data_IF_210272581974
#
_entry.id   IF_210272581974
#
_cell.length_a   1.000
_cell.length_b   1.000
_cell.length_c   1.000
_cell.angle_alpha   90.00
_cell.angle_beta   90.00
_cell.angle_gamma   90.00
#
_symmetry.space_group_name_H-M   'P 1'
#
loop_
_entity.id
_entity.type
_entity.pdbx_description
1 polymer ?
#
# COMPACT_ATOMS: atom_id res chain seq x y z
N UNK A 1 -3.02 -16.87 -38.71
CA UNK A 1 -4.22 -17.08 -38.32
C UNK A 1 -5.26 -16.51 -39.27
N UNK A 2 -6.53 -16.92 -39.47
CA UNK A 2 -7.00 -16.26 -41.34
C UNK A 2 -7.94 -15.22 -40.78
N UNK A 3 -8.30 -14.61 -42.18
CA UNK A 3 -9.83 -14.05 -41.77
C UNK A 3 -10.25 -13.61 -42.85
N UNK A 4 -12.03 -13.58 -42.75
CA UNK A 4 -12.33 -13.20 -43.46
C UNK A 4 -13.08 -12.14 -43.61
N UNK A 5 -13.03 -10.98 -45.06
CA UNK A 5 -13.52 -9.67 -44.76
C UNK A 5 -15.30 -9.64 -45.12
N UNK A 6 -16.44 -9.16 -44.43
CA UNK A 6 -17.77 -8.91 -44.77
C UNK A 6 -18.19 -7.65 -44.95
N UNK A 7 -18.79 -7.53 -45.82
CA UNK A 7 -19.36 -6.59 -46.43
C UNK A 7 -18.31 -5.48 -46.88
N UNK A 8 -17.69 -5.93 -47.56
CA UNK A 8 -16.03 -4.75 -48.50
C UNK A 8 -17.45 -4.30 -49.63
N UNK A 9 -16.72 -3.00 -49.44
CA UNK A 9 -17.18 -2.65 -51.08
C UNK A 9 -16.56 -2.90 -51.77
N UNK A 10 -18.10 -2.93 -52.70
CA UNK A 10 -17.41 -3.54 -54.33
C UNK A 10 -16.01 -3.06 -55.11
N UNK A 11 -15.48 -4.41 -55.43
CA UNK A 11 -13.89 -3.75 -55.86
C UNK A 11 -12.71 -4.03 -55.12
N UNK A 12 -12.67 -4.59 -53.72
CA UNK A 12 -11.68 -5.10 -53.04
C UNK A 12 -10.53 -5.90 -53.66
N UNK A 13 -9.22 -6.13 -54.43
CA UNK A 13 -8.44 -6.92 -54.18
C UNK A 13 -7.46 -7.21 -53.62
N UNK A 14 -7.25 -6.33 -52.69
CA UNK A 14 -6.42 -6.31 -51.89
C UNK A 14 -6.31 -6.01 -50.32
N UNK A 15 -5.40 -6.70 -49.51
CA UNK A 15 -5.54 -6.19 -47.88
C UNK A 15 -4.78 -5.58 -47.33
N UNK A 16 -4.27 -4.33 -46.55
CA UNK A 16 -3.28 -4.21 -45.56
C UNK A 16 -3.39 -4.08 -44.00
N UNK A 17 -2.25 -5.13 -43.41
CA UNK A 17 -2.13 -5.50 -41.92
C UNK A 17 -1.24 -5.31 -41.32
N UNK A 18 -0.79 -4.21 -40.20
CA UNK A 18 -0.64 -3.80 -39.69
C UNK A 18 0.83 -2.94 -40.37
N UNK A 19 0.26 -2.13 -41.31
CA UNK A 19 0.56 -1.34 -42.55
C UNK A 19 1.67 -2.24 -43.74
N UNK A 20 1.58 -3.49 -43.36
CA UNK A 20 1.69 -4.70 -44.75
C UNK A 20 0.91 -5.02 -45.44
N UNK A 21 1.34 -4.95 -46.70
CA UNK A 21 0.12 -5.62 -47.97
C UNK A 21 -0.01 -7.10 -47.68
N UNK A 22 -0.82 -7.89 -47.36
CA UNK A 22 -1.32 -9.02 -47.00
C UNK A 22 -1.70 -10.15 -48.39
N UNK A 23 -1.23 -11.22 -47.98
CA UNK A 23 -2.14 -12.54 -49.30
C UNK A 23 -3.38 -12.69 -49.17
N UNK A 24 -4.00 -11.99 -50.16
CA UNK A 24 -5.58 -12.78 -50.33
C UNK A 24 -5.96 -13.33 -51.44
N UNK A 25 -7.24 -13.76 -51.59
CA UNK A 25 -8.12 -14.32 -52.64
C UNK A 25 -9.73 -14.06 -52.45
N UNK A 26 -9.89 -13.79 -53.48
CA UNK A 26 -11.55 -13.71 -53.39
C UNK A 26 -12.23 -14.98 -54.25
N UNK A 27 -13.31 -15.16 -53.11
CA UNK A 27 -14.18 -16.72 -53.39
C UNK A 27 -15.36 -16.27 -54.46
N UNK A 28 -15.40 -17.23 -55.54
CA UNK A 28 -16.92 -16.93 -56.12
C UNK A 28 -18.18 -15.99 -55.58
N UNK A 29 -17.93 -15.35 -54.54
CA UNK A 29 -18.98 -14.98 -53.97
C UNK A 29 -18.54 -13.29 -53.45
N UNK A 30 -17.58 -12.99 -53.88
CA UNK A 30 -16.96 -11.64 -54.08
C UNK A 30 -16.26 -11.40 -52.91
N UNK A 31 -16.26 -12.17 -51.19
CA UNK A 31 -15.62 -12.23 -50.32
C UNK A 31 -14.26 -12.07 -50.34
N UNK A 32 -13.34 -11.32 -49.83
CA UNK A 32 -11.85 -11.35 -49.91
C UNK A 32 -11.53 -12.43 -48.45
N UNK A 33 -10.74 -12.95 -48.76
CA UNK A 33 -9.98 -14.04 -47.56
C UNK A 33 -8.68 -13.78 -47.71
N UNK A 34 -7.90 -14.57 -46.16
CA UNK A 34 -6.38 -14.49 -46.28
C UNK A 34 -5.89 -15.30 -45.24
N UNK A 35 -4.79 -15.20 -44.52
CA UNK A 35 -3.89 -15.53 -43.46
C UNK A 35 -3.16 -15.13 -43.29
N UNK A 36 -2.97 -14.40 -42.34
CA UNK A 36 -1.53 -13.52 -41.34
C UNK A 36 -0.96 -14.61 -40.52
N UNK A 37 0.42 -14.53 -40.80
CA UNK A 37 1.46 -15.26 -39.62
C UNK A 37 1.48 -14.89 -38.58
N UNK A 38 1.35 -15.63 -37.22
CA UNK A 38 1.79 -15.39 -36.36
C UNK A 38 2.88 -15.87 -35.85
N UNK A 39 3.90 -14.98 -35.21
CA UNK A 39 5.29 -15.74 -34.85
C UNK A 39 5.29 -15.62 -33.37
N UNK A 40 4.94 -16.74 -32.21
CA UNK A 40 5.23 -16.39 -30.75
C UNK A 40 6.65 -15.37 -30.71
N UNK A 41 7.06 -14.28 -30.14
CA UNK A 41 7.83 -13.91 -29.58
C UNK A 41 8.75 -14.81 -28.67
N UNK A 42 9.91 -14.53 -28.82
CA UNK A 42 11.07 -15.31 -27.35
C UNK A 42 11.03 -14.42 -26.88
N UNK A 43 10.62 -14.30 -25.66
CA UNK A 43 10.95 -13.69 -24.21
C UNK A 43 11.52 -14.30 -23.33
N UNK A 44 12.74 -13.13 -23.02
CA UNK A 44 13.73 -13.33 -22.14
C UNK A 44 13.56 -12.40 -20.86
N UNK A 45 12.48 -13.09 -20.10
CA UNK A 45 12.10 -12.32 -18.54
C UNK A 45 13.48 -12.02 -17.57
N UNK A 46 13.63 -11.26 -16.63
CA UNK A 46 14.24 -11.19 -15.60
C UNK A 46 14.27 -12.68 -14.61
N UNK A 47 14.80 -13.07 -14.11
CA UNK A 47 15.12 -14.03 -13.06
C UNK A 47 15.47 -13.01 -11.31
N UNK A 48 13.87 -13.09 -10.88
CA UNK A 48 13.86 -12.09 -9.37
C UNK A 48 14.65 -12.51 -8.86
N UNK A 49 14.86 -14.53 -8.11
CA UNK A 49 15.39 -14.53 -7.61
C UNK A 49 17.56 -14.69 -7.63
N UNK A 50 17.41 -14.05 -8.38
CA UNK A 50 19.13 -13.75 -9.04
C UNK A 50 19.47 -13.08 -8.92
N UNK A 51 18.12 -11.95 -8.38
CA UNK A 51 18.83 -10.59 -8.29
C UNK A 51 19.28 -10.02 -7.14
N UNK A 52 20.21 -9.05 -6.94
CA UNK A 52 20.38 -8.30 -6.27
C UNK A 52 18.91 -8.04 -5.09
N UNK A 53 18.65 -7.70 -4.04
CA UNK A 53 18.06 -7.24 -3.18
C UNK A 53 18.81 -6.36 -2.23
N UNK A 54 17.66 -4.83 -1.90
CA UNK A 54 17.95 -4.00 -0.65
C UNK A 54 16.89 -4.15 0.64
N UNK A 55 16.82 -4.08 1.57
CA UNK A 55 15.75 -3.78 2.37
C UNK A 55 15.98 -3.16 3.73
N UNK A 56 15.05 -2.26 4.50
CA UNK A 56 15.18 -1.01 5.35
C UNK A 56 14.04 -1.25 6.07
N UNK A 57 14.18 -0.98 7.37
CA UNK A 57 13.30 -1.15 8.62
C UNK A 57 12.10 0.17 8.14
N UNK A 58 10.83 -0.30 7.64
CA UNK A 58 10.00 0.95 7.33
C UNK A 58 9.26 0.92 8.21
N UNK A 59 9.36 0.76 9.29
CA UNK A 59 8.68 1.02 10.43
C UNK A 59 9.48 1.50 11.63
N UNK A 60 10.41 2.76 11.74
CA UNK A 60 11.39 3.31 12.46
C UNK A 60 10.60 4.20 13.67
N UNK A 61 9.23 4.06 13.25
CA UNK A 61 8.21 4.73 14.65
C UNK A 61 8.13 3.83 15.71
N UNK A 62 8.61 2.44 15.35
CA UNK A 62 8.66 1.67 17.04
C UNK A 62 9.94 1.71 17.87
N UNK A 63 10.90 2.23 16.91
CA UNK A 63 12.27 2.92 17.50
C UNK A 63 12.01 3.89 18.80
N UNK A 64 12.70 3.71 19.82
CA UNK A 64 12.91 4.61 20.82
C UNK A 64 13.07 5.72 20.95
N UNK A 65 14.38 6.28 19.57
CA UNK A 65 15.03 7.21 19.35
C UNK A 65 14.30 8.10 17.96
N UNK A 66 12.53 7.57 17.37
CA UNK A 66 12.46 7.63 16.91
C UNK A 66 11.02 9.33 17.41
N UNK A 67 10.96 10.69 16.41
CA UNK A 67 10.51 11.40 16.66
C UNK A 67 9.52 11.91 15.62
N UNK A 68 7.94 11.96 16.23
CA UNK A 68 7.33 12.37 15.08
C UNK A 68 6.63 13.37 15.72
N UNK A 69 7.56 14.53 15.87
CA UNK A 69 7.06 16.13 15.74
C UNK A 69 6.59 16.36 15.06
N UNK A 70 6.64 16.23 13.95
CA UNK A 70 6.00 16.66 12.89
C UNK A 70 4.60 16.30 12.38
N UNK A 71 4.24 15.05 12.98
CA UNK A 71 3.09 14.38 12.87
C UNK A 71 2.05 15.35 13.23
N UNK A 72 0.76 15.44 12.38
CA UNK A 72 -0.68 16.19 12.39
C UNK A 72 -0.90 15.52 14.29
N UNK A 73 -1.32 16.07 15.09
CA UNK A 73 -1.96 16.03 16.43
C UNK A 73 -3.74 16.06 16.18
N UNK A 74 -3.77 14.94 16.84
CA UNK A 74 -5.24 14.62 16.99
C UNK A 74 -5.92 15.58 18.17
N UNK A 75 -6.26 16.89 18.33
CA UNK A 75 -6.87 17.72 18.75
C UNK A 75 -8.48 18.02 18.11
N UNK A 76 -8.89 17.48 17.52
CA UNK A 76 -10.21 18.01 17.00
C UNK A 76 -11.42 17.25 18.28
N UNK A 77 -12.03 17.72 18.85
CA UNK A 77 -13.08 17.09 19.89
C UNK A 77 -14.44 16.52 19.39
N UNK A 78 -14.27 17.00 18.08
CA UNK A 78 -15.83 16.52 17.38
C UNK A 78 -15.47 15.83 16.26
N UNK A 79 -16.40 15.07 15.51
CA UNK A 79 -16.09 14.58 13.81
C UNK A 79 -17.35 14.77 13.84
N UNK A 80 -16.77 15.17 12.14
CA UNK A 80 -18.37 15.52 10.84
C UNK A 80 -18.83 14.26 10.67
N UNK A 81 -18.05 13.32 10.77
CA UNK A 81 -18.70 11.72 10.39
C UNK A 81 -19.68 11.61 11.03
N UNK A 82 -20.93 11.02 10.50
CA UNK A 82 -22.13 11.14 11.56
C UNK A 82 -22.48 9.04 11.57
N UNK A 83 -21.29 7.93 11.04
CA UNK A 83 -21.35 6.72 11.38
C UNK A 83 -20.33 6.89 12.38
N UNK A 84 -19.51 7.71 12.74
CA UNK A 84 -18.70 7.91 13.67
C UNK A 84 -19.67 8.56 15.30
N UNK A 85 -19.57 7.54 16.54
CA UNK A 85 -20.40 8.16 17.49
C UNK A 85 -19.02 7.89 18.51
N UNK A 86 -17.64 9.40 18.51
CA UNK A 86 -17.21 9.82 19.00
C UNK A 86 -16.97 9.62 20.43
N UNK A 87 -16.08 8.21 20.52
CA UNK A 87 -16.30 7.68 22.54
C UNK A 87 -14.87 7.81 23.08
N UNK A 88 -13.85 8.37 22.28
CA UNK A 88 -12.68 9.44 22.71
C UNK A 88 -12.82 10.55 22.86
N UNK A 89 -11.94 11.66 23.71
CA UNK A 89 -11.44 12.25 23.75
C UNK A 89 -11.47 13.31 22.44
N UNK A 90 -10.51 13.23 21.63
CA UNK A 90 -10.23 13.74 20.36
C UNK A 90 -10.95 13.26 19.39
N UNK A 91 -11.29 13.01 18.09
CA UNK A 91 -11.12 11.89 16.49
C UNK A 91 -10.19 11.52 16.24
N UNK A 92 -10.36 10.05 16.31
CA UNK A 92 -8.80 9.72 15.39
C UNK A 92 -9.25 8.81 14.90
N UNK A 93 -9.91 9.52 13.66
CA UNK A 93 -10.43 9.05 12.07
C UNK A 93 -9.36 9.94 11.07
N UNK A 94 -9.25 8.94 10.06
CA UNK A 94 -8.45 9.80 9.40
C UNK A 94 -8.72 10.75 8.50
N UNK A 95 -9.57 10.83 8.44
CA UNK A 95 -10.58 11.50 7.29
C UNK A 95 -10.52 13.01 7.66
N UNK A 96 -10.62 12.85 9.18
CA UNK A 96 -10.79 14.48 10.33
C UNK A 96 -9.51 14.95 9.84
N UNK A 97 -8.46 14.65 9.40
CA UNK A 97 -7.35 14.78 9.28
C UNK A 97 -6.79 15.14 7.86
N UNK A 98 -7.87 14.45 7.07
CA UNK A 98 -7.42 14.77 5.39
C UNK A 98 -6.37 13.44 4.78
N UNK A 99 -6.52 12.06 5.31
CA UNK A 99 -5.84 11.28 5.44
C UNK A 99 -7.07 10.15 4.93
N UNK A 100 -6.97 9.72 3.60
CA UNK A 100 -7.80 9.20 2.62
C UNK A 100 -7.76 8.05 1.50
N UNK A 101 -6.08 7.57 1.83
CA UNK A 101 -5.25 6.35 1.30
C UNK A 101 -5.01 5.13 1.99
N UNK A 102 -4.03 4.43 2.04
CA UNK A 102 -4.19 2.84 2.16
C UNK A 102 -3.64 2.58 3.85
N UNK A 103 -2.58 2.55 4.17
CA UNK A 103 -2.40 2.51 5.63
C UNK A 103 -2.39 3.61 6.71
N UNK A 104 -2.59 3.71 8.03
CA UNK A 104 -2.58 4.51 9.02
C UNK A 104 -1.58 4.46 10.38
N UNK A 105 -0.98 5.04 10.27
CA UNK A 105 -0.21 5.04 11.91
C UNK A 105 -1.07 5.40 12.60
N UNK A 106 -0.99 5.39 13.80
CA UNK A 106 -1.39 6.40 15.25
C UNK A 106 -0.75 5.88 16.52
N UNK A 107 0.03 6.84 16.93
CA UNK A 107 1.27 7.27 18.01
C UNK A 107 0.24 7.56 18.93
N UNK A 108 0.08 7.11 20.20
CA UNK A 108 -0.73 7.46 21.62
C UNK A 108 -0.30 7.24 22.31
N UNK A 109 0.76 8.79 22.92
CA UNK A 109 1.97 8.63 23.87
C UNK A 109 0.97 9.03 25.48
N UNK A 110 1.35 8.56 26.78
CA UNK A 110 1.25 8.38 27.60
C UNK A 110 2.56 8.87 28.45
N UNK A 111 2.23 9.05 29.85
CA UNK A 111 3.17 8.98 30.80
C UNK A 111 2.82 7.56 31.50
N UNK A 112 3.41 6.87 31.48
CA UNK A 112 3.21 5.58 32.90
C UNK A 112 3.28 5.97 34.35
N UNK A 113 1.86 5.20 34.91
CA UNK A 113 2.02 5.84 36.42
C UNK A 113 2.02 3.91 37.49
N UNK A 114 2.46 3.23 36.27
CA UNK A 114 3.17 1.43 36.57
C UNK A 114 1.42 0.75 37.06
N UNK A 115 0.59 1.13 37.00
CA UNK A 115 -0.88 0.62 37.18
C UNK A 115 -1.31 -0.11 36.10
N UNK A 116 -0.85 0.39 35.07
CA UNK A 116 -1.65 -0.04 33.34
C UNK A 116 -0.57 -1.86 33.57
N UNK A 117 -2.15 -2.42 32.59
CA UNK A 117 -1.46 -3.80 32.24
C UNK A 117 -1.87 -4.06 31.11
N UNK A 118 -2.85 -3.19 29.98
CA UNK A 118 -3.54 -3.63 29.08
C UNK A 118 -3.80 -2.30 28.33
N UNK A 119 -3.97 -2.35 26.82
CA UNK A 119 -4.48 -1.08 26.50
C UNK A 119 -5.82 -2.35 25.49
N UNK A 120 -6.77 -1.53 25.72
CA UNK A 120 -8.25 -2.13 24.76
C UNK A 120 -8.07 -1.44 23.27
N UNK A 121 -8.26 -1.73 22.48
CA UNK A 121 -8.14 -0.95 20.88
C UNK A 121 -10.02 -1.21 20.50
N UNK A 122 -10.18 -0.40 19.79
CA UNK A 122 -11.28 -1.16 18.77
C UNK A 122 -10.97 -0.28 17.18
N UNK A 123 -10.69 -0.96 16.27
CA UNK A 123 -9.66 -0.38 15.24
C UNK A 123 -10.78 -0.34 14.11
N UNK A 124 -11.10 0.30 12.96
CA UNK A 124 -11.48 -0.09 12.16
C UNK A 124 -10.80 0.41 10.84
N UNK A 125 -10.58 -0.39 9.84
CA UNK A 125 -10.12 0.07 8.63
C UNK A 125 -10.80 -0.43 7.37
N UNK A 126 -11.92 -0.79 7.19
CA UNK A 126 -12.60 -1.39 5.86
C UNK A 126 -12.55 -2.77 5.92
N UNK A 127 -13.54 -3.58 5.31
CA UNK A 127 -13.49 -5.09 5.13
C UNK A 127 -12.40 -5.29 4.73
N UNK A 128 -11.86 -6.49 5.25
CA UNK A 128 -10.29 -7.51 4.98
C UNK A 128 -9.27 -6.55 5.48
N UNK A 129 -9.54 -5.55 6.10
CA UNK A 129 -8.48 -4.77 6.97
C UNK A 129 -7.55 -5.57 7.91
N UNK A 130 -6.13 -5.03 8.04
CA UNK A 130 -5.67 -5.63 9.41
C UNK A 130 -4.84 -4.37 10.04
N UNK A 131 -4.41 -4.79 11.69
CA UNK A 131 -3.62 -3.93 12.15
C UNK A 131 -2.64 -4.59 13.06
N UNK A 132 -1.46 -3.63 13.47
CA UNK A 132 -0.72 -4.32 14.27
C UNK A 132 -0.54 -3.18 15.67
N UNK A 133 0.15 -4.09 16.66
CA UNK A 133 0.41 -2.73 17.75
C UNK A 133 1.88 -3.07 18.32
N UNK A 134 2.21 -1.97 18.70
CA UNK A 134 3.43 -1.91 19.73
C UNK A 134 3.63 -1.18 20.78
N UNK A 135 4.24 -1.24 21.89
CA UNK A 135 4.17 -0.50 22.90
C UNK A 135 5.85 -0.24 23.08
N UNK A 136 5.92 1.21 22.29
CA UNK A 136 7.23 1.50 21.79
C UNK A 136 7.99 0.52 21.29
N UNK A 137 9.30 -0.54 21.26
CA UNK A 137 10.11 -0.75 20.95
C UNK A 137 9.26 -2.71 20.93
N UNK A 138 8.42 -2.97 21.68
CA UNK A 138 7.55 -4.11 22.23
C UNK A 138 6.14 -4.16 21.42
N UNK A 139 6.57 -5.51 20.35
CA UNK A 139 5.43 -5.71 19.92
C UNK A 139 3.65 -6.44 20.90
N UNK A 140 3.14 -6.21 20.93
CA UNK A 140 1.90 -6.48 21.12
C UNK A 140 1.08 -7.77 20.75
N UNK A 141 0.90 -7.56 19.61
CA UNK A 141 0.26 -8.41 18.71
C UNK A 141 -0.41 -7.76 17.22
N UNK A 142 -0.96 -8.06 16.57
CA UNK A 142 -1.69 -8.08 15.03
C UNK A 142 -3.23 -9.28 15.44
N UNK A 143 -4.39 -8.19 14.60
CA UNK A 143 -5.16 -8.74 13.64
C UNK A 143 -4.66 -9.23 12.34
N UNK A 144 -4.77 -10.42 11.88
CA UNK A 144 -4.66 -10.75 10.87
C UNK A 144 -5.53 -9.93 9.49
N UNK A 145 -6.98 -9.92 9.98
CA UNK A 145 -7.88 -9.32 9.58
C UNK A 145 -9.01 -10.59 9.14
N UNK A 146 -10.20 -10.69 8.63
CA UNK A 146 -11.59 -11.10 8.28
C UNK A 146 -12.31 -10.83 7.50
N UNK A 147 -12.82 -11.79 6.43
CA UNK A 147 -13.60 -11.36 5.16
C UNK A 147 -15.05 -10.54 5.93
N UNK A 148 -15.19 -10.86 7.00
CA UNK A 148 -16.72 -10.11 7.53
C UNK A 148 -16.55 -9.14 8.13
N UNK A 149 -15.15 -8.51 8.69
CA UNK A 149 -15.01 -7.34 9.65
C UNK A 149 -14.38 -6.00 8.80
N UNK A 150 -15.54 -5.48 9.78
CA UNK A 150 -14.78 -3.67 9.33
C UNK A 150 -13.80 -3.11 10.27
N UNK A 151 -14.23 -3.88 11.31
CA UNK A 151 -13.67 -3.50 12.79
C UNK A 151 -13.33 -4.35 13.23
N UNK A 152 -12.63 -4.33 14.63
CA UNK A 152 -11.85 -5.64 15.43
C UNK A 152 -11.47 -4.76 16.57
N UNK A 153 -11.88 -5.32 17.93
CA UNK A 153 -11.69 -5.10 18.97
C UNK A 153 -11.04 -6.02 20.01
N UNK A 154 -9.80 -5.63 20.16
CA UNK A 154 -8.78 -6.22 21.04
C UNK A 154 -8.19 -5.65 21.86
N UNK A 155 -7.94 -6.40 23.22
CA UNK A 155 -7.45 -6.12 24.95
C UNK A 155 -6.03 -7.08 24.33
N UNK A 156 -4.71 -5.60 24.23
CA UNK A 156 -3.11 -5.95 24.08
C UNK A 156 -2.75 -5.81 25.61
N UNK A 157 -2.29 -7.10 26.20
CA UNK A 157 -1.45 -7.29 27.38
C UNK A 157 -0.06 -6.99 27.39
N UNK A 158 0.15 -5.81 28.03
CA UNK A 158 1.71 -5.69 28.27
C UNK A 158 2.47 -6.55 28.75
N UNK A 159 3.59 -7.09 28.48
CA UNK A 159 4.57 -8.26 29.23
C UNK A 159 4.89 -7.83 29.72
N UNK A 160 5.85 -6.65 30.25
CA UNK A 160 6.38 -6.73 31.23
C UNK A 160 5.64 -5.04 32.31
N UNK A 161 5.53 -4.84 33.64
CA UNK A 161 5.00 -4.00 33.89
C UNK A 161 5.97 -2.46 33.45
N UNK A 162 5.36 -1.54 33.46
CA UNK A 162 5.26 -0.41 32.99
C UNK A 162 6.26 0.44 34.43
N UNK A 163 7.47 1.35 33.71
CA UNK A 163 8.25 2.08 34.74
C UNK A 163 7.55 3.18 35.01
N UNK A 164 7.20 3.93 36.54
CA UNK A 164 5.76 5.11 36.63
C UNK A 164 6.92 6.55 36.05
N UNK A 165 6.26 7.24 35.63
CA UNK A 165 7.21 8.41 34.84
C UNK A 165 7.32 7.98 33.55
N UNK A 166 8.06 7.07 33.32
CA UNK A 166 8.25 6.80 31.65
C UNK A 166 7.31 6.92 30.91
N UNK A 167 8.19 7.40 29.90
CA UNK A 167 6.74 8.06 28.64
C UNK A 167 7.19 6.63 27.69
N UNK A 168 5.62 6.14 27.17
CA UNK A 168 5.45 4.87 26.47
C UNK A 168 4.60 5.79 25.22
N UNK A 169 5.07 5.17 23.83
CA UNK A 169 4.38 5.37 22.85
C UNK A 169 3.52 4.17 22.38
N UNK A 170 2.23 4.10 22.38
CA UNK A 170 1.02 3.03 21.60
C UNK A 170 1.36 3.17 20.67
N UNK A 171 2.22 2.50 19.52
CA UNK A 171 2.31 2.38 17.73
C UNK A 171 1.55 1.45 17.57
N UNK A 172 0.04 2.12 16.20
CA UNK A 172 -0.77 0.92 15.83
C UNK A 172 -0.68 1.70 14.48
N UNK A 173 -0.64 0.42 13.48
CA UNK A 173 -0.32 0.33 12.21
C UNK A 173 -1.88 -0.10 11.54
N UNK A 174 -2.34 0.51 11.12
CA UNK A 174 -3.70 0.16 10.87
C UNK A 174 -3.62 -0.05 9.31
N UNK A 175 -3.82 -1.31 8.39
CA UNK A 175 -4.09 -1.56 7.09
C UNK A 175 -5.18 -1.15 6.18
N UNK A 176 -5.94 0.01 5.89
CA UNK A 176 -6.80 0.58 5.33
C UNK A 176 -7.35 -0.29 3.64
N UNK A 177 -8.23 -0.89 3.47
CA UNK A 177 -8.65 -1.53 1.96
C UNK A 177 -8.86 -0.18 1.01
N UNK A 178 -9.12 0.79 1.50
CA UNK A 178 -10.07 1.98 0.98
C UNK A 178 -11.15 1.93 1.37
N UNK A 179 -11.94 3.49 0.96
CA UNK A 179 -13.65 3.80 1.39
C UNK A 179 -14.38 2.86 0.91
N UNK A 180 -15.61 2.79 1.28
CA UNK A 180 -16.51 1.66 0.81
C UNK A 180 -17.58 2.56 0.26
N UNK A 181 -17.98 2.16 -1.02
CA UNK A 181 -18.89 2.33 -1.55
C UNK A 181 -20.04 2.60 -0.93
N UNK A 182 -21.06 3.50 -2.06
CA UNK A 182 -22.14 4.18 -1.36
C UNK A 182 -23.88 3.72 -1.95
N UNK A 183 -24.47 3.09 -1.44
CA UNK A 183 -25.88 3.56 -1.90
C UNK A 183 -26.63 4.68 -1.35
N UNK A 184 -27.60 5.19 -2.47
CA UNK A 184 -28.46 6.56 -1.74
C UNK A 184 -28.87 6.22 -0.35
N UNK A 185 -28.71 7.23 0.58
CA UNK A 185 -28.86 7.53 2.14
C UNK A 185 -28.60 6.22 2.60
N UNK A 186 -27.16 5.61 3.08
CA UNK A 186 -26.41 4.67 3.52
C UNK A 186 -25.23 5.19 4.55
N UNK A 187 -25.09 6.58 3.79
CA UNK A 187 -23.47 7.14 4.04
C UNK A 187 -21.93 6.17 4.53
N UNK A 188 -22.39 4.80 3.70
CA UNK A 188 -21.35 4.01 4.04
C UNK A 188 -19.93 4.43 3.59
N UNK A 189 -19.56 5.47 2.88
CA UNK A 189 -18.42 6.17 2.46
C UNK A 189 -17.72 6.59 3.44
N UNK A 190 -18.82 6.88 4.44
CA UNK A 190 -18.47 7.72 5.78
C UNK A 190 -18.22 6.67 7.00
N UNK A 191 -18.11 5.67 6.67
CA UNK A 191 -17.20 4.60 7.85
C UNK A 191 -15.73 4.72 8.07
N UNK A 192 -15.71 4.84 9.79
CA UNK A 192 -14.68 5.21 10.20
C UNK A 192 -13.56 4.38 9.64
N UNK A 193 -12.57 5.56 10.02
CA UNK A 193 -10.87 4.60 9.38
C UNK A 193 -10.22 5.27 10.48
N UNK A 194 -9.38 4.22 11.25
CA UNK A 194 -8.64 4.60 12.56
C UNK A 194 -8.81 3.93 13.84
N UNK A 195 -9.57 4.66 14.77
CA UNK A 195 -9.29 4.01 15.82
C UNK A 195 -11.16 4.53 16.72
N UNK A 196 -12.00 4.17 16.75
CA UNK A 196 -13.35 4.89 17.09
C UNK A 196 -13.34 4.57 18.21
N UNK A 197 -12.19 3.77 19.42
CA UNK A 197 -12.47 3.74 21.03
C UNK A 197 -11.38 3.09 21.30
N UNK A 198 -10.58 4.12 22.22
CA UNK A 198 -9.37 2.61 23.41
C UNK A 198 -10.00 2.95 25.00
N UNK A 199 -9.07 1.88 25.46
CA UNK A 199 -8.95 2.56 26.88
C UNK A 199 -7.33 1.75 26.93
N UNK A 200 -6.37 2.97 27.78
CA UNK A 200 -6.00 2.36 28.94
C UNK A 200 -6.04 1.68 30.09
N UNK A 201 -5.78 0.17 30.52
CA UNK A 201 -6.13 0.08 31.65
C UNK A 201 -5.29 1.36 32.83
N UNK A 202 -6.57 1.62 33.69
CA UNK A 202 -6.57 2.19 35.07
C UNK A 202 -5.88 3.60 34.87
N UNK A 203 -6.12 4.05 34.20
CA UNK A 203 -6.12 5.35 33.54
C UNK A 203 -7.33 6.08 32.61
N UNK A 204 -7.23 7.15 32.66
CA UNK A 204 -8.01 8.45 31.93
C UNK A 204 -7.83 8.38 30.64
N UNK A 205 -8.87 8.71 29.44
CA UNK A 205 -8.75 8.21 28.19
C UNK A 205 -7.84 9.57 28.05
N UNK A 206 -8.09 10.75 28.22
CA UNK A 206 -7.46 12.02 28.57
C UNK A 206 -5.83 11.99 29.12
N UNK A 207 -5.35 10.98 29.19
CA UNK A 207 -4.06 10.81 29.79
C UNK A 207 -3.37 10.50 28.46
N UNK A 208 -3.34 10.52 27.20
CA UNK A 208 -3.64 9.88 26.30
C UNK A 208 -2.98 10.56 25.13
N UNK A 209 -1.93 11.45 24.63
CA UNK A 209 -2.11 12.11 23.44
C UNK A 209 -2.07 11.45 21.97
N UNK A 210 -2.92 11.73 20.78
CA UNK A 210 -3.14 10.89 19.70
C UNK A 210 -1.94 11.81 18.62
N UNK A 211 -1.20 11.35 17.56
CA UNK A 211 -0.96 11.93 16.62
C UNK A 211 -0.97 10.77 15.76
N UNK A 212 -1.46 10.96 14.64
CA UNK A 212 -1.82 9.94 12.84
C UNK A 212 -0.87 10.99 12.35
N UNK A 213 -0.43 9.63 11.06
CA UNK A 213 0.20 9.84 10.50
C UNK A 213 -0.06 9.06 9.05
N UNK A 214 -0.16 9.25 7.90
CA UNK A 214 -0.96 8.46 6.71
C UNK A 214 0.36 9.21 5.31
N UNK A 215 0.00 9.37 3.95
CA UNK A 215 1.11 9.81 3.15
C UNK A 215 1.52 11.11 3.55
N UNK A 216 2.54 11.40 2.70
CA UNK A 216 3.33 12.89 3.42
C UNK A 216 2.45 14.18 2.47
N UNK A 217 2.15 15.14 3.47
CA UNK A 217 1.16 15.74 2.92
C UNK A 217 -0.52 15.48 2.57
N UNK A 218 -0.85 14.68 3.12
CA UNK A 218 -2.60 14.71 3.10
C UNK A 218 -2.95 14.97 1.69
N UNK A 219 -3.73 15.39 1.99
CA UNK A 219 -4.70 15.74 0.99
C UNK A 219 -3.63 17.22 0.09
N UNK A 220 -2.52 17.87 0.49
CA UNK A 220 -1.66 18.18 -0.40
C UNK A 220 -0.55 17.40 -0.35
N UNK A 221 -1.22 16.14 -1.05
CA UNK A 221 0.00 14.83 -1.56
C UNK A 221 1.14 15.82 -2.41
N UNK A 222 2.55 15.05 -2.33
CA UNK A 222 4.05 15.29 -3.23
C UNK A 222 3.48 14.99 -5.03
N UNK A 223 3.17 13.69 -5.18
CA UNK A 223 3.25 13.03 -6.16
C UNK A 223 1.67 13.33 -7.02
N UNK A 224 1.94 14.11 -7.70
CA UNK A 224 0.43 14.84 -8.70
C UNK A 224 0.71 13.62 -9.73
N UNK A 225 1.91 13.48 -10.31
CA UNK A 225 1.73 12.51 -11.34
C UNK A 225 1.35 11.07 -11.24
N UNK A 226 1.48 10.73 -10.13
CA UNK A 226 0.64 8.95 -9.93
C UNK A 226 -0.74 9.48 -8.99
N UNK A 227 -0.81 10.70 -8.64
CA UNK A 227 -1.72 10.91 -7.82
C UNK A 227 -2.10 10.77 -6.54
N UNK A 228 -3.45 11.40 -6.01
CA UNK A 228 -3.36 11.58 -4.70
C UNK A 228 -3.91 9.86 -3.69
N UNK A 229 -3.70 8.89 -4.95
CA UNK A 229 -4.45 7.48 -3.75
C UNK A 229 -3.08 6.17 -4.17
N UNK A 230 -1.93 7.00 -4.79
CA UNK A 230 -0.62 6.19 -4.90
C UNK A 230 0.16 6.08 -4.06
N UNK A 231 0.25 7.00 -2.82
CA UNK A 231 1.00 6.60 -1.79
C UNK A 231 0.72 6.32 -0.03
N UNK A 232 0.91 5.76 0.35
CA UNK A 232 0.21 5.32 2.14
C UNK A 232 0.86 6.09 2.74
N UNK A 233 1.28 5.71 3.96
CA UNK A 233 1.97 6.08 5.24
C UNK A 233 3.33 5.07 5.50
N UNK A 234 3.84 4.45 4.72
CA UNK A 234 5.25 3.43 5.30
C UNK A 234 5.94 4.72 5.26
N UNK A 235 7.24 4.88 5.87
CA UNK A 235 8.46 5.35 5.84
C UNK A 235 9.27 5.68 4.34
N UNK A 236 9.06 4.45 3.71
CA UNK A 236 9.67 4.37 2.42
C UNK A 236 8.82 5.22 1.55
N UNK A 237 7.43 4.94 1.89
CA UNK A 237 6.27 5.86 0.83
C UNK A 237 6.70 7.36 1.41
N UNK A 238 6.54 7.75 2.27
CA UNK A 238 6.66 9.39 2.84
C UNK A 238 8.18 9.75 2.71
N UNK A 239 8.93 9.11 2.51
CA UNK A 239 10.59 9.37 1.95
C UNK A 239 10.43 9.34 0.15
N UNK A 240 9.48 8.94 -0.75
CA UNK A 240 9.64 8.89 -2.23
C UNK A 240 10.40 7.57 -2.53
N UNK A 241 10.87 6.71 -1.41
CA UNK A 241 11.77 5.68 -1.28
C UNK A 241 11.34 4.65 -2.54
N UNK A 242 9.96 4.58 -2.96
CA UNK A 242 9.20 4.15 -3.82
C UNK A 242 9.24 4.23 -4.90
N UNK A 243 9.88 5.80 -5.96
CA UNK A 243 10.36 6.27 -6.92
C UNK A 243 11.29 5.39 -7.44
N UNK A 244 11.49 5.98 -8.84
CA UNK A 244 12.58 5.23 -9.46
C UNK A 244 14.10 5.82 -9.13
N UNK A 245 14.70 4.99 -9.63
CA UNK A 245 16.03 5.52 -8.47
C UNK A 245 16.22 6.03 -7.20
N UNK A 246 15.65 5.37 -6.30
CA UNK A 246 15.73 5.98 -4.88
C UNK A 246 17.49 5.96 -4.77
N UNK A 247 17.57 6.61 -3.41
CA UNK A 247 18.95 6.63 -2.75
C UNK A 247 19.52 4.82 -2.50
N UNK A 248 21.04 5.33 -3.14
CA UNK A 248 21.92 3.43 -3.11
C UNK A 248 21.47 3.23 -1.35
N UNK A 249 21.45 4.31 -0.24
CA UNK A 249 21.35 3.44 0.81
C UNK A 249 20.38 3.46 1.43
N UNK A 250 19.26 3.11 0.49
CA UNK A 250 17.62 3.18 0.68
C UNK A 250 17.24 1.84 0.68
N UNK A 251 15.81 1.18 1.21
CA UNK A 251 16.36 -0.08 1.42
C UNK A 251 14.35 -0.59 1.68
N UNK A 252 13.56 -0.62 0.84
CA UNK A 252 12.47 -1.31 0.78
C UNK A 252 12.95 -2.15 -0.62
N UNK A 253 12.30 -3.44 -0.10
CA UNK A 253 12.79 -4.86 -1.27
C UNK A 253 12.89 -4.31 -2.87
N UNK A 254 13.88 -3.35 -3.39
CA UNK A 254 13.60 -2.82 -4.52
C UNK A 254 14.84 -3.44 -5.20
N UNK A 255 14.97 -4.14 -6.74
CA UNK A 255 15.73 -4.44 -7.64
C UNK A 255 15.59 -3.53 -8.84
N UNK A 256 16.56 -3.44 -9.82
CA UNK A 256 16.72 -3.25 -11.00
C UNK A 256 16.40 -3.89 -12.17
N UNK A 257 15.83 -4.09 -13.36
CA UNK A 257 15.98 -4.96 -14.02
C UNK A 257 15.47 -4.38 -15.60
N UNK A 258 16.47 -4.83 -16.74
CA UNK A 258 16.04 -4.19 -17.77
C UNK A 258 14.82 -5.43 -18.57
N UNK A 259 14.01 -4.62 -19.56
CA UNK A 259 13.27 -5.41 -20.22
C UNK A 259 13.37 -4.83 -21.72
N UNK A 260 13.86 -5.93 -22.44
CA UNK A 260 14.30 -5.99 -23.62
C UNK A 260 13.14 -6.73 -24.94
N UNK A 261 11.55 -6.16 -24.82
CA UNK A 261 11.13 -6.77 -25.83
C UNK A 261 10.75 -6.42 -27.38
N UNK A 262 10.58 -7.55 -27.75
CA UNK A 262 10.25 -7.39 -29.25
C UNK A 262 8.93 -6.18 -29.83
N UNK A 263 9.57 -5.11 -30.43
CA UNK A 263 8.06 -4.18 -31.19
C UNK A 263 6.92 -5.02 -31.44
N UNK A 264 6.05 -4.62 -31.28
CA UNK A 264 4.70 -4.95 -32.14
C UNK A 264 3.86 -6.06 -31.87
N UNK A 265 4.60 -6.61 -30.22
CA UNK A 265 3.90 -7.71 -29.61
C UNK A 265 3.15 -7.10 -28.66
N UNK A 266 1.99 -7.44 -28.00
CA UNK A 266 1.26 -7.22 -26.75
C UNK A 266 1.25 -7.66 -25.94
N UNK A 267 2.21 -8.22 -24.85
CA UNK A 267 2.92 -9.27 -23.78
C UNK A 267 2.39 -8.50 -21.92
N UNK A 268 1.47 -9.53 -21.85
CA UNK A 268 0.85 -9.13 -20.76
C UNK A 268 1.98 -10.06 -19.52
N UNK A 269 2.09 -9.04 -18.55
CA UNK A 269 3.23 -9.47 -17.30
C UNK A 269 2.91 -9.47 -16.27
N UNK A 270 2.42 -10.49 -15.35
CA UNK A 270 1.83 -10.30 -13.74
C UNK A 270 3.10 -10.36 -13.13
N UNK A 271 3.37 -10.08 -11.87
CA UNK A 271 3.91 -10.58 -10.95
C UNK A 271 3.12 -11.64 -10.50
N UNK A 272 3.77 -13.11 -9.97
CA UNK A 272 3.13 -13.62 -9.52
C UNK A 272 3.66 -14.42 -8.35
N UNK A 273 3.06 -14.07 -6.87
CA UNK A 273 3.51 -14.71 -5.94
C UNK A 273 3.14 -16.10 -5.73
N UNK A 274 4.39 -16.97 -5.06
CA UNK A 274 4.31 -18.26 -4.04
C UNK A 274 3.17 -18.55 -3.22
N UNK A 275 2.72 -19.18 -3.02
CA UNK A 275 1.45 -19.31 -1.92
C UNK A 275 2.05 -20.25 -0.79
N UNK A 276 3.58 -20.70 -0.68
CA UNK A 276 4.25 -21.77 -0.08
C UNK A 276 5.08 -20.54 0.99
N UNK A 277 5.21 -20.49 2.15
CA UNK A 277 5.91 -19.87 3.02
C UNK A 277 7.10 -20.25 2.90
N UNK A 278 8.39 -19.52 2.32
CA UNK A 278 9.70 -19.95 2.50
C UNK A 278 10.38 -18.68 3.19
N UNK A 279 11.26 -19.63 4.33
CA UNK A 279 11.56 -18.57 5.01
C UNK A 279 12.86 -17.84 4.63
N UNK A 280 13.24 -16.13 3.99
CA UNK A 280 14.00 -16.19 3.63
C UNK A 280 14.84 -15.46 4.57
N UNK A 281 16.46 -15.77 4.67
CA UNK A 281 16.80 -15.27 5.40
C UNK A 281 17.78 -14.18 5.00
N UNK A 282 17.45 -13.15 5.28
CA UNK A 282 18.36 -11.79 4.17
C UNK A 282 19.48 -11.59 5.04
N UNK A 283 20.68 -11.25 4.73
CA UNK A 283 22.14 -11.37 4.74
C UNK A 283 22.29 -9.84 4.28
N UNK A 284 22.79 -8.75 5.54
CA UNK A 284 23.40 -7.31 5.47
C UNK A 284 24.85 -7.36 4.69
N UNK A 285 24.78 -7.07 3.30
CA UNK A 285 26.29 -6.92 2.81
C UNK A 285 26.44 -5.35 2.31
N UNK A 286 27.78 -4.50 2.86
CA UNK A 286 27.72 -2.79 2.45
C UNK A 286 28.18 -3.13 0.83
N UNK A 287 27.24 -1.56 0.46
CA UNK A 287 27.50 -1.29 -1.07
C UNK A 287 28.75 -0.72 -1.51
N UNK A 288 29.10 -1.21 -2.44
CA UNK A 288 30.17 -0.62 -3.35
C UNK A 288 29.35 0.09 -4.76
N UNK A 289 29.93 1.26 -5.14
CA UNK A 289 29.61 2.46 -6.38
C UNK A 289 29.73 1.66 -7.62
N UNK A 290 29.06 1.76 -8.81
CA UNK A 290 29.58 1.78 -9.84
C UNK A 290 28.44 2.52 -10.82
N UNK A 291 28.94 3.97 -11.60
CA UNK A 291 28.35 4.76 -12.17
C UNK A 291 27.92 4.32 -14.06
N UNK A 292 26.87 4.10 -14.38
CA UNK A 292 26.38 3.90 -15.82
C UNK A 292 25.16 4.17 -15.95
N UNK A 293 25.14 5.12 -17.14
CA UNK A 293 23.71 5.13 -17.49
C UNK A 293 22.83 4.53 -18.57
N UNK A 294 22.08 3.64 -17.92
CA UNK A 294 20.77 2.83 -18.71
C UNK A 294 19.65 3.17 -18.11
N UNK A 295 18.53 3.30 -18.38
CA UNK A 295 17.19 2.85 -18.48
C UNK A 295 16.61 2.27 -17.52
N UNK A 296 17.18 2.39 -16.10
CA UNK A 296 16.35 1.66 -15.31
C UNK A 296 15.24 1.51 -14.81
N UNK A 297 14.41 0.31 -14.77
CA UNK A 297 12.90 0.50 -14.00
C UNK A 297 13.11 0.10 -12.83
N UNK A 298 12.42 0.70 -11.65
CA UNK A 298 12.56 0.28 -10.40
C UNK A 298 11.13 -0.70 -9.94
N UNK A 299 10.91 -1.32 -9.51
CA UNK A 299 9.64 -1.99 -8.77
C UNK A 299 9.54 -1.97 -7.36
N UNK A 300 8.58 -2.09 -7.04
CA UNK A 300 8.28 -2.24 -5.24
C UNK A 300 7.07 -3.55 -5.38
N UNK A 301 7.86 -4.37 -4.52
CA UNK A 301 6.54 -5.72 -3.74
C UNK A 301 6.64 -5.67 -2.37
#
# INVERSE_FOLDING_TARGET
>A
MTFEVISAPSEITAAIFNGQLISTSVNSQGKLSGAVAFMPPTLSLPNFSERRWYSLHSLPEVDEAYSDEAWPICSTPSTSNPQLNLSTPTSLDASDYGFHTSLLLSCGRFAATRSETSAFLNVSGGWIFGHSVWLSSTYLGSWIGGPSNKTEAETFVFPNGLVAGGNYVLTVLIDRVGQEEESPGTDAIESPMGIPSYSLSNRSKTDNAWKIQENLGGKQYLDKSRGPRNEGELFIERMGYHLPLPPPSVEFLTTNFTLDLLQGYDVPKPFLFGTTPILAVLTTEPCFESTGGSLESTFLI
#
